data_IF_537415882389
#
_entry.id   IF_537415882389
#
_cell.length_a   1.000
_cell.length_b   1.000
_cell.length_c   1.000
_cell.angle_alpha   90.00
_cell.angle_beta   90.00
_cell.angle_gamma   90.00
#
_symmetry.space_group_name_H-M   'P 1'
#
loop_
_entity.id
_entity.type
_entity.pdbx_description
1 polymer ?
#
# COMPACT_ATOMS: atom_id res chain seq x y z
N UNK A 1 7.52 10.83 -9.68
CA UNK A 1 7.37 10.24 -8.26
C UNK A 1 6.57 8.94 -8.00
N UNK A 2 6.64 8.24 -7.66
CA UNK A 2 6.68 6.76 -7.69
C UNK A 2 4.93 6.57 -7.05
N UNK A 3 3.84 6.72 -8.26
CA UNK A 3 2.64 6.53 -7.79
C UNK A 3 2.62 5.42 -6.46
N UNK A 4 2.08 5.62 -5.43
CA UNK A 4 1.89 4.94 -4.63
C UNK A 4 0.59 4.75 -4.22
N UNK A 5 -0.44 3.76 -3.82
CA UNK A 5 -1.52 3.89 -3.50
C UNK A 5 -1.93 3.19 -2.23
N UNK A 6 -2.36 4.10 -1.42
CA UNK A 6 -2.54 3.33 -0.38
C UNK A 6 -4.11 2.52 0.18
N UNK A 7 -4.15 1.76 0.76
CA UNK A 7 -5.57 1.33 0.81
C UNK A 7 -5.50 0.77 2.69
N UNK A 8 -6.76 1.22 3.58
CA UNK A 8 -7.18 1.17 4.92
C UNK A 8 -8.36 0.32 4.68
N UNK A 9 -8.42 -0.61 6.08
CA UNK A 9 -8.83 -1.24 5.92
C UNK A 9 -10.16 -0.60 7.38
N UNK A 10 -11.26 -0.74 6.93
CA UNK A 10 -12.55 0.08 7.66
C UNK A 10 -12.60 -0.32 8.96
N UNK A 11 -11.81 -0.93 10.03
CA UNK A 11 -11.44 -0.91 11.52
C UNK A 11 -10.14 -0.09 11.47
N UNK A 12 -9.34 0.67 10.32
CA UNK A 12 -8.06 1.38 10.82
C UNK A 12 -7.59 1.10 11.71
N UNK A 13 -7.09 -0.62 11.36
CA UNK A 13 -5.58 -1.09 12.13
C UNK A 13 -5.10 -1.66 11.42
N UNK A 14 -4.87 -1.79 9.80
CA UNK A 14 -4.11 -2.31 9.03
C UNK A 14 -4.18 -1.03 7.96
N UNK A 15 -3.35 -1.21 7.00
CA UNK A 15 -2.82 -0.15 6.26
C UNK A 15 -2.37 -1.20 5.13
N UNK A 16 -2.42 -0.91 3.79
CA UNK A 16 -1.29 -1.74 2.82
C UNK A 16 -1.39 -0.54 1.36
N UNK A 17 -0.12 -0.93 1.27
CA UNK A 17 0.77 0.12 0.47
C UNK A 17 0.74 -0.56 -0.83
N UNK A 18 0.47 -0.06 -2.31
CA UNK A 18 1.01 -0.51 -3.37
C UNK A 18 1.76 0.79 -4.50
N UNK A 19 3.39 -0.11 -4.42
CA UNK A 19 4.09 0.67 -5.18
C UNK A 19 4.35 0.06 -6.33
N UNK A 20 3.92 0.38 -7.68
CA UNK A 20 4.65 0.29 -8.88
C UNK A 20 5.91 0.49 -9.13
N UNK A 21 6.60 -0.54 -9.32
CA UNK A 21 8.03 -0.31 -9.59
C UNK A 21 7.88 0.37 -11.16
N UNK A 22 8.71 1.69 -11.18
CA UNK A 22 8.68 2.06 -12.17
C UNK A 22 10.35 1.83 -12.92
N UNK A 23 10.95 1.13 -12.56
CA UNK A 23 12.08 0.77 -12.78
C UNK A 23 12.37 -0.77 -13.45
N UNK A 24 11.78 -0.83 -14.49
CA UNK A 24 11.30 -1.79 -15.27
C UNK A 24 12.67 -1.71 -16.84
N UNK A 25 13.59 -2.14 -16.45
CA UNK A 25 14.17 -2.32 -17.83
C UNK A 25 14.11 -2.91 -18.37
N UNK A 26 13.58 -2.70 -19.78
CA UNK A 26 13.35 -3.80 -20.94
C UNK A 26 12.30 -4.57 -20.68
N UNK A 27 10.89 -4.80 -20.19
CA UNK A 27 9.71 -5.86 -20.47
C UNK A 27 9.78 -6.67 -20.19
N UNK A 28 10.83 -7.05 -18.92
CA UNK A 28 10.30 -8.89 -18.66
C UNK A 28 9.75 -8.84 -17.39
N UNK A 29 9.56 -8.33 -16.26
CA UNK A 29 8.64 -8.95 -15.14
C UNK A 29 7.80 -7.58 -14.87
N UNK A 30 6.83 -7.01 -15.06
CA UNK A 30 5.51 -5.89 -14.00
C UNK A 30 5.46 -6.14 -13.27
N UNK A 31 6.20 -6.19 -12.06
CA UNK A 31 5.99 -6.01 -10.37
C UNK A 31 5.37 -5.28 -9.76
N UNK A 32 4.79 -5.16 -8.48
CA UNK A 32 4.17 -4.35 -7.68
C UNK A 32 4.48 -4.47 -6.40
N UNK A 33 5.12 -3.88 -5.10
CA UNK A 33 5.49 -4.21 -3.93
C UNK A 33 3.99 -3.87 -3.40
N UNK A 34 3.32 -4.81 -2.94
CA UNK A 34 2.50 -4.82 -1.34
C UNK A 34 2.36 -4.86 -0.30
N UNK A 35 3.42 -3.43 0.39
CA UNK A 35 3.40 -3.18 1.52
C UNK A 35 2.54 -3.18 2.32
N UNK A 36 2.14 -4.00 3.62
CA UNK A 36 1.23 -4.00 4.47
C UNK A 36 2.02 -3.49 5.87
N UNK A 37 1.06 -2.42 6.26
CA UNK A 37 1.34 -1.66 7.49
C UNK A 37 0.34 -2.21 8.30
N UNK A 38 1.00 -1.89 9.77
CA UNK A 38 -0.40 -1.82 11.07
C UNK A 38 0.00 -0.37 11.25
N UNK A 39 -1.70 0.11 11.62
CA UNK A 39 -1.89 1.36 12.27
C UNK A 39 -1.73 1.09 13.88
N UNK A 40 -0.29 2.11 14.33
CA UNK A 40 -0.56 1.92 16.00
C UNK A 40 -0.28 3.55 16.24
N UNK A 41 -1.25 3.88 16.93
CA UNK A 41 -1.76 4.80 17.85
C UNK A 41 -3.03 5.98 16.85
N UNK A 42 -2.70 6.86 16.72
CA UNK A 42 -4.04 7.64 16.25
C UNK A 42 -3.83 7.81 14.79
N UNK A 43 -5.00 7.55 13.49
CA UNK A 43 -5.00 7.72 12.27
C UNK A 43 -4.86 9.29 11.84
N UNK A 44 -4.17 9.35 11.03
CA UNK A 44 -3.19 10.57 10.49
C UNK A 44 -2.32 11.25 11.34
N UNK A 45 -1.96 10.85 12.53
CA UNK A 45 -0.67 11.35 13.03
C UNK A 45 0.18 10.35 13.09
N UNK A 46 0.38 9.14 13.30
CA UNK A 46 1.82 8.41 13.33
C UNK A 46 1.69 7.36 12.10
N UNK A 47 2.67 7.44 11.75
CA UNK A 47 2.86 6.40 10.28
C UNK A 47 2.74 5.44 10.60
N UNK A 48 2.26 4.14 10.23
CA UNK A 48 2.11 2.90 10.20
C UNK A 48 3.49 2.14 10.11
N UNK A 49 3.74 1.37 10.75
CA UNK A 49 4.76 0.22 11.08
C UNK A 49 4.22 -0.63 10.06
N UNK A 50 5.26 -0.56 8.85
CA UNK A 50 5.02 -1.83 7.50
C UNK A 50 5.76 -2.70 8.18
N UNK A 51 4.99 -3.97 8.52
CA UNK A 51 5.38 -5.16 8.95
C UNK A 51 5.89 -6.33 7.89
N UNK A 52 5.41 -6.02 6.64
CA UNK A 52 5.78 -6.61 5.70
C UNK A 52 5.69 -6.63 4.16
N UNK A 53 6.42 -6.69 3.54
CA UNK A 53 6.35 -6.60 2.26
C UNK A 53 6.56 -7.53 1.20
N UNK A 54 5.61 -7.65 0.54
CA UNK A 54 5.57 -8.31 -0.71
C UNK A 54 5.76 -7.84 -2.37
N UNK A 55 6.44 -8.66 -3.29
CA UNK A 55 6.69 -8.64 -4.35
C UNK A 55 5.45 -9.38 -5.22
N UNK A 56 4.81 -9.02 -5.64
CA UNK A 56 3.94 -9.85 -6.67
C UNK A 56 3.53 -9.27 -7.98
N UNK A 57 3.08 -10.10 -9.12
CA UNK A 57 2.72 -9.60 -10.63
C UNK A 57 1.93 -8.71 -10.13
N UNK A 58 1.55 -7.24 -11.36
CA UNK A 58 0.41 -6.54 -11.66
C UNK A 58 -0.17 -7.24 -11.89
N UNK A 59 -0.81 -8.34 -12.19
CA UNK A 59 -2.12 -8.73 -12.37
C UNK A 59 -2.69 -9.11 -10.94
N UNK A 60 -1.72 -10.40 -9.89
CA UNK A 60 -2.18 -10.72 -8.78
C UNK A 60 -2.51 -9.06 -7.74
N UNK A 61 -1.16 -8.16 -7.92
CA UNK A 61 -1.79 -6.86 -7.35
C UNK A 61 -3.16 -6.15 -7.28
N UNK A 62 -3.73 -6.47 -8.40
CA UNK A 62 -5.16 -5.92 -9.29
C UNK A 62 -6.07 -6.62 -8.27
N UNK A 63 -5.91 -7.62 -8.82
CA UNK A 63 -6.58 -8.88 -7.77
C UNK A 63 -7.05 -8.82 -6.64
N UNK A 64 -6.13 -8.74 -5.89
CA UNK A 64 -5.60 -8.03 -4.65
C UNK A 64 -6.32 -7.10 -4.23
N UNK A 65 -5.90 -6.25 -4.97
CA UNK A 65 -6.91 -4.59 -4.81
C UNK A 65 -8.02 -4.44 -4.67
N UNK A 66 -8.64 -5.28 -5.61
CA UNK A 66 -10.16 -5.52 -6.16
C UNK A 66 -11.09 -6.18 -4.97
N UNK A 67 -10.31 -7.25 -4.49
CA UNK A 67 -10.71 -8.20 -3.44
C UNK A 67 -10.86 -7.50 -2.44
N UNK A 68 -9.68 -6.62 -1.63
CA UNK A 68 -9.72 -5.33 -0.61
C UNK A 68 -11.06 -4.55 -0.56
N UNK A 69 -11.09 -3.75 -1.44
CA UNK A 69 -12.33 -2.96 -1.94
C UNK A 69 -13.01 -3.71 -1.69
N UNK A 70 -13.69 -4.95 -1.89
CA UNK A 70 -14.75 -5.63 -1.75
C UNK A 70 -15.03 -6.51 -0.21
N UNK A 71 -14.34 -5.92 0.42
CA UNK A 71 -13.53 -6.13 1.52
C UNK A 71 -14.20 -4.75 2.61
N UNK A 72 -14.71 -3.99 2.15
CA UNK A 72 -14.56 -2.60 2.43
C UNK A 72 -13.53 -1.80 2.86
N UNK A 73 -11.95 -2.51 1.95
CA UNK A 73 -10.88 -1.57 2.36
C UNK A 73 -11.43 0.11 1.31
N UNK A 74 -10.64 1.28 2.01
CA UNK A 74 -10.71 2.25 1.37
C UNK A 74 -9.78 3.00 0.94
N UNK A 75 -9.64 3.23 -0.07
CA UNK A 75 -8.44 4.26 -0.99
C UNK A 75 -8.70 5.31 -0.05
N UNK A 76 -7.03 5.84 0.61
CA UNK A 76 -6.75 6.90 1.29
C UNK A 76 -5.51 7.59 0.31
N UNK A 77 -5.20 8.66 0.64
CA UNK A 77 -3.79 9.57 0.21
C UNK A 77 -3.04 9.26 1.47
N UNK A 78 -1.67 9.22 1.44
CA UNK A 78 -0.67 9.31 2.59
C UNK A 78 -0.81 10.81 3.05
N UNK A 79 -1.76 10.48 3.84
CA UNK A 79 -1.98 11.41 5.04
C UNK A 79 -1.50 11.75 6.46
N UNK A 80 0.06 10.51 6.31
CA UNK A 80 0.71 10.48 7.11
C UNK A 80 1.68 11.72 7.20
N UNK A 81 1.76 12.41 8.31
CA UNK A 81 2.83 13.46 8.27
C UNK A 81 4.26 12.66 8.93
N UNK A 82 5.01 12.91 7.34
CA UNK A 82 6.45 12.79 7.28
C UNK A 82 6.87 13.58 8.33
N UNK A 83 7.42 12.97 9.40
CA UNK A 83 7.97 13.70 10.33
C UNK A 83 9.47 14.36 9.26
N UNK A 84 9.31 15.07 9.17
CA UNK A 84 10.80 15.90 8.70
C UNK A 84 11.78 15.81 9.58
N UNK A 85 12.84 15.46 9.51
CA UNK A 85 13.95 14.92 10.36
C UNK A 85 15.45 16.14 9.87
#
# INVERSE_FOLDING_TARGET
MTKSHWLINSNRTEVKRFIKNEKSIDGVFEYMFVDTGKIIGVFGKEPPIMTTTVSVDIDLAREIYKRLLSHGWKTIEEVWIKKDS
#
